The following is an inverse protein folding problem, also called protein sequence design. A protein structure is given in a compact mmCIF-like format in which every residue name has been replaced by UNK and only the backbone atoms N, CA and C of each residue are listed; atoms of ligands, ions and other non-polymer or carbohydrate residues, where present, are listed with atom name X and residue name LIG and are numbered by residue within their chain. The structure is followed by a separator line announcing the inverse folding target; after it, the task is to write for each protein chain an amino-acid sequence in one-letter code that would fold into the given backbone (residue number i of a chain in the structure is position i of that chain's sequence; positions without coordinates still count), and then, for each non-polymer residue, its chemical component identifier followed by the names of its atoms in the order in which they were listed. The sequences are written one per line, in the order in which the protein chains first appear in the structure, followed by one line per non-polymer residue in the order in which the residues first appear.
data_IF_606246364656
#
_entry.id   IF_606246364656
#
_cell.length_a   1.000
_cell.length_b   1.000
_cell.length_c   1.000
_cell.angle_alpha   90.00
_cell.angle_beta   90.00
_cell.angle_gamma   90.00
#
_symmetry.space_group_name_H-M   'P 1'
#
loop_
_entity.id
_entity.type
_entity.pdbx_description
1 polymer ?
#
# COMPACT_ATOMS: atom_id res chain seq x y z
N UNK A 1 33.48 -5.78 14.08
CA UNK A 1 32.26 -5.08 13.38
C UNK A 1 30.89 -5.44 13.44
N UNK A 2 29.87 -4.55 14.92
CA UNK A 2 28.95 -4.95 14.94
C UNK A 2 27.70 -5.26 13.56
N UNK A 3 27.52 -6.66 13.32
CA UNK A 3 26.79 -6.94 12.27
C UNK A 3 25.40 -5.92 12.59
N UNK A 4 25.19 -4.90 11.68
CA UNK A 4 24.04 -3.76 11.63
C UNK A 4 23.25 -4.81 11.26
N UNK A 5 21.86 -5.06 12.31
CA UNK A 5 20.66 -5.72 11.71
C UNK A 5 19.85 -5.29 10.53
N UNK A 6 19.30 -5.66 9.29
CA UNK A 6 18.73 -4.68 8.26
C UNK A 6 17.57 -4.19 9.01
N UNK A 7 16.73 -3.00 9.34
CA UNK A 7 15.36 -3.08 9.33
C UNK A 7 14.39 -3.56 8.41
N UNK A 8 13.36 -3.93 9.85
CA UNK A 8 12.29 -5.04 8.83
C UNK A 8 10.75 -3.81 8.42
N UNK A 9 10.41 -4.16 7.27
CA UNK A 9 8.95 -3.61 7.29
C UNK A 9 8.09 -4.76 6.72
N UNK A 10 6.69 -4.31 7.48
CA UNK A 10 6.11 -5.34 7.34
C UNK A 10 4.70 -4.61 6.12
N UNK A 11 4.56 -5.11 5.11
CA UNK A 11 3.43 -4.41 4.29
C UNK A 11 2.36 -5.20 4.05
N UNK A 12 1.09 -4.57 5.23
CA UNK A 12 -0.13 -5.02 4.86
C UNK A 12 -1.28 -3.95 4.11
N UNK A 13 -1.75 -5.20 3.26
CA UNK A 13 -2.75 -4.96 2.46
C UNK A 13 -3.26 -5.81 1.79
N UNK A 14 -4.53 -5.36 0.76
CA UNK A 14 -5.00 -6.58 -0.45
C UNK A 14 -4.09 -7.32 -0.86
N UNK A 15 -5.13 -7.58 -2.46
CA UNK A 15 -4.58 -7.79 -3.75
C UNK A 15 -3.48 -7.26 -4.39
N UNK A 16 -3.60 -6.27 -4.02
CA UNK A 16 -2.52 -5.11 -4.40
C UNK A 16 -0.92 -5.23 -4.07
N UNK A 17 -0.80 -5.65 -2.52
CA UNK A 17 0.23 -5.91 -1.81
C UNK A 17 0.56 -7.37 -2.44
N UNK A 18 -0.56 -8.09 -2.35
CA UNK A 18 -0.36 -9.58 -3.19
C UNK A 18 0.49 -9.83 -4.06
N UNK A 19 0.42 -8.57 -5.23
CA UNK A 19 0.83 -9.01 -6.26
C UNK A 19 -0.57 -9.47 -7.76
N UNK A 20 -1.41 -9.38 -7.13
CA UNK A 20 -2.37 -10.02 -7.82
C UNK A 20 -2.78 -9.61 -9.15
N UNK A 21 -2.59 -10.68 -10.45
CA UNK A 21 -2.11 -9.35 -11.70
C UNK A 21 -0.66 -9.34 -12.27
N UNK A 22 0.28 -9.67 -11.78
CA UNK A 22 1.95 -9.29 -12.04
C UNK A 22 1.98 -11.04 -11.93
N UNK A 23 1.74 -11.73 -12.96
CA UNK A 23 2.53 -13.26 -12.89
C UNK A 23 4.05 -13.15 -13.22
N UNK A 24 4.41 -12.05 -13.49
CA UNK A 24 6.35 -11.88 -14.01
C UNK A 24 7.03 -11.84 -13.01
N UNK A 25 6.62 -11.16 -11.86
CA UNK A 25 7.58 -10.71 -10.96
C UNK A 25 6.71 -10.44 -9.66
N UNK A 26 5.60 -10.84 -9.14
CA UNK A 26 4.81 -11.07 -8.15
C UNK A 26 3.81 -9.64 -7.22
N UNK A 27 3.67 -8.98 -8.40
CA UNK A 27 3.71 -7.16 -8.19
C UNK A 27 4.94 -6.29 -7.56
N UNK A 28 4.37 -5.00 -7.19
CA UNK A 28 4.84 -3.66 -6.76
C UNK A 28 6.13 -4.26 -5.54
N UNK A 29 5.19 -5.45 -4.71
CA UNK A 29 5.76 -5.29 -3.56
C UNK A 29 6.99 -6.10 -3.01
N UNK A 30 6.64 -7.22 -4.05
CA UNK A 30 7.75 -8.29 -4.51
C UNK A 30 8.91 -7.73 -4.87
N UNK A 31 8.98 -6.87 -6.07
CA UNK A 31 9.52 -6.03 -6.48
C UNK A 31 10.34 -5.24 -5.78
N UNK A 32 9.74 -4.58 -4.51
CA UNK A 32 10.72 -3.69 -3.93
C UNK A 32 11.05 -4.66 -3.01
N UNK A 33 10.84 -5.73 -2.42
CA UNK A 33 12.03 -6.65 -1.62
C UNK A 33 12.78 -7.26 -2.33
N UNK A 34 12.60 -7.64 -3.37
CA UNK A 34 13.97 -8.01 -4.63
C UNK A 34 15.21 -6.99 -4.60
N UNK A 35 14.14 -5.88 -4.88
CA UNK A 35 15.71 -4.58 -4.84
C UNK A 35 16.06 -4.28 -3.44
N UNK A 36 15.43 -4.34 -2.95
CA UNK A 36 16.22 -4.24 -1.33
C UNK A 36 16.92 -5.41 -0.84
N UNK A 37 16.84 -7.04 -1.39
CA UNK A 37 18.03 -8.01 -1.21
C UNK A 37 18.82 -8.01 -2.07
N UNK A 38 19.14 -7.25 -3.23
CA UNK A 38 19.94 -6.97 -3.84
C UNK A 38 21.15 -5.81 -3.17
N UNK A 39 20.77 -4.99 -2.52
CA UNK A 39 21.62 -3.98 -1.63
C UNK A 39 22.36 -4.96 -0.19
N UNK A 40 23.67 -4.35 -0.35
CA UNK A 40 24.32 -4.10 0.84
C UNK A 40 23.55 -3.90 2.03
N UNK A 41 22.92 -4.58 2.99
CA UNK A 41 22.20 -4.23 4.20
C UNK A 41 21.12 -4.07 3.85
N UNK A 42 20.20 -4.22 2.77
CA UNK A 42 19.17 -3.65 2.70
C UNK A 42 17.74 -4.21 3.88
N UNK A 43 16.81 -3.51 3.84
CA UNK A 43 15.67 -3.72 4.51
C UNK A 43 15.26 -4.82 4.26
N UNK A 44 14.48 -5.94 5.30
CA UNK A 44 13.81 -7.18 4.86
C UNK A 44 12.31 -6.47 4.68
N UNK A 45 11.31 -6.99 4.04
CA UNK A 45 10.45 -7.15 3.56
C UNK A 45 9.40 -7.90 3.56
N UNK A 46 7.98 -7.77 4.30
CA UNK A 46 7.33 -8.87 4.39
C UNK A 46 5.72 -8.65 3.71
N UNK A 47 5.96 -8.67 2.48
CA UNK A 47 4.52 -8.84 1.84
C UNK A 47 3.35 -9.94 2.29
N UNK A 48 2.48 -8.79 3.02
CA UNK A 48 2.10 -9.33 3.89
C UNK A 48 -0.01 -9.44 3.15
N UNK A 49 0.20 -9.35 1.65
CA UNK A 49 -1.23 -9.14 1.68
C UNK A 49 -2.50 -9.72 1.34
N UNK A 50 -3.51 -9.83 1.48
CA UNK A 50 -5.24 -10.84 1.26
C UNK A 50 -5.74 -10.31 0.66
N UNK A 51 -6.45 -11.20 -0.86
CA UNK A 51 -7.41 -10.23 -1.37
C UNK A 51 -8.71 -10.22 -0.95
N UNK A 52 -9.35 -9.17 -1.16
CA UNK A 52 -10.49 -8.39 -0.59
C UNK A 52 -10.34 -8.23 0.38
N UNK A 53 -9.14 -8.08 1.47
CA UNK A 53 -9.20 -7.57 2.63
C UNK A 53 -9.41 -5.71 2.27
N UNK A 54 -10.21 -5.48 3.14
CA UNK A 54 -10.52 -3.73 3.31
C UNK A 54 -9.92 -3.26 4.55
N UNK A 55 -10.06 -2.40 5.23
CA UNK A 55 -9.92 -1.82 5.92
C UNK A 55 -9.80 -2.13 7.50
N UNK A 56 -11.31 -2.94 7.64
CA UNK A 56 -11.54 -3.72 8.87
C UNK A 56 -10.94 -4.90 9.08
N UNK A 57 -10.78 -5.63 8.05
CA UNK A 57 -9.45 -6.93 7.68
C UNK A 57 -8.33 -7.34 8.15
N UNK A 58 -7.59 -5.62 7.26
CA UNK A 58 -6.12 -5.32 7.71
C UNK A 58 -6.03 -4.81 9.20
N UNK A 59 -6.66 -4.28 9.77
CA UNK A 59 -7.18 -3.66 11.43
C UNK A 59 -6.59 -5.07 12.20
N UNK A 60 -7.71 -6.40 11.43
CA UNK A 60 -8.01 -7.23 12.48
C UNK A 60 -6.91 -8.27 12.94
N UNK A 61 -5.88 -8.12 11.62
CA UNK A 61 -4.48 -8.71 11.88
C UNK A 61 -3.41 -7.90 11.96
N UNK A 62 -3.21 -6.77 12.31
CA UNK A 62 -2.49 -5.87 12.77
C UNK A 62 -1.44 -6.49 13.58
N UNK A 63 -1.94 -6.99 14.75
CA UNK A 63 -1.22 -6.51 15.66
C UNK A 63 -0.09 -8.37 15.85
N UNK A 64 -1.59 -9.08 15.41
CA UNK A 64 -0.60 -10.34 15.08
C UNK A 64 0.14 -10.63 13.95
N UNK A 65 0.25 -10.07 13.02
CA UNK A 65 1.34 -9.91 12.19
C UNK A 65 2.14 -9.42 12.32
N UNK A 66 2.39 -8.35 13.18
CA UNK A 66 3.57 -7.49 13.97
C UNK A 66 3.98 -7.93 14.35
N UNK A 67 3.47 -9.21 15.54
CA UNK A 67 3.99 -10.27 16.79
C UNK A 67 4.43 -11.02 16.09
N UNK A 68 4.59 -12.12 14.81
CA UNK A 68 5.16 -12.74 14.36
C UNK A 68 6.15 -12.57 13.24
N UNK A 69 6.33 -11.45 12.77
CA UNK A 69 7.12 -11.36 12.30
C UNK A 69 9.01 -10.85 12.99
N UNK A 70 9.07 -11.09 14.01
CA UNK A 70 10.16 -11.25 15.37
C UNK A 70 11.09 -12.19 14.68
N UNK A 71 12.46 -12.03 14.23
CA UNK A 71 13.82 -12.92 14.95
C UNK A 71 14.10 -13.67 16.28
N UNK A 72 14.03 -14.60 16.63
CA UNK A 72 14.48 -14.64 17.57
C UNK A 72 13.40 -14.13 18.83
N UNK A 73 12.67 -13.79 18.49
CA UNK A 73 11.48 -13.27 19.23
C UNK A 73 11.93 -12.14 20.12
N UNK A 74 13.35 -11.45 19.39
CA UNK A 74 13.85 -9.66 20.18
C UNK A 74 13.83 -8.80 18.73
N UNK A 75 13.44 -8.87 17.95
CA UNK A 75 13.59 -8.07 16.46
C UNK A 75 12.19 -7.96 15.93
N UNK A 76 11.09 -7.19 16.48
CA UNK A 76 10.10 -7.12 15.92
C UNK A 76 10.43 -5.82 14.38
N UNK A 77 9.38 -6.01 13.90
CA UNK A 77 9.27 -4.71 12.45
C UNK A 77 9.61 -3.52 13.07
N UNK A 78 10.12 -2.44 12.48
CA UNK A 78 10.67 -1.36 12.55
C UNK A 78 9.88 -0.36 11.85
N UNK A 79 8.95 -1.18 11.25
CA UNK A 79 8.40 -0.11 10.11
C UNK A 79 6.78 -1.01 9.65
N UNK A 80 5.90 -0.42 9.31
CA UNK A 80 4.47 -0.59 8.90
C UNK A 80 4.14 0.13 7.74
N UNK A 81 4.09 -0.18 6.72
CA UNK A 81 3.48 0.50 5.40
C UNK A 81 2.30 -0.07 4.90
N UNK A 82 1.01 0.26 5.32
CA UNK A 82 -0.14 0.28 5.13
C UNK A 82 -0.58 0.47 3.31
N UNK A 83 -1.63 0.05 2.83
CA UNK A 83 -1.94 -0.23 1.73
C UNK A 83 -3.45 -0.63 1.64
N UNK A 84 -4.43 -0.02 1.93
CA UNK A 84 -5.45 -0.30 2.10
C UNK A 84 -6.57 0.73 1.70
N UNK A 85 -8.31 0.27 1.60
CA UNK A 85 -8.99 0.95 1.23
C UNK A 85 -9.58 1.19 -0.36
N UNK A 86 -8.88 0.16 -1.38
CA UNK A 86 -9.41 0.15 -2.74
C UNK A 86 -10.93 -0.97 -2.55
N UNK A 87 -11.03 -1.77 -1.85
CA UNK A 87 -12.15 -3.10 -1.63
C UNK A 87 -13.35 -1.59 -0.89
N UNK A 88 -12.69 -0.93 0.13
CA UNK A 88 -13.98 -0.18 0.73
C UNK A 88 -14.43 0.43 -0.10
N UNK A 89 -13.83 0.72 -1.39
CA UNK A 89 -14.92 1.63 -2.02
C UNK A 89 -15.97 1.22 -2.91
N UNK A 90 -15.85 -0.17 -3.30
CA UNK A 90 -16.54 -1.11 -4.27
C UNK A 90 -18.25 -0.69 -3.69
N UNK A 91 -19.23 -0.78 -4.42
CA UNK A 91 -20.44 -0.50 -4.58
C UNK A 91 -21.22 -1.78 -4.83
N UNK A 92 -21.89 -2.15 -3.94
CA UNK A 92 -22.48 -3.57 -3.95
C UNK A 92 -23.70 -3.33 -4.74
N UNK A 93 -24.19 -4.62 -5.79
CA UNK A 93 -24.97 -5.00 -6.80
C UNK A 93 -25.39 -4.04 -7.47
N UNK A 94 -24.83 -2.67 -7.70
CA UNK A 94 -25.23 -1.99 -8.70
C UNK A 94 -24.11 -0.58 -8.38
N UNK A 95 -24.10 0.45 -9.65
CA UNK A 95 -23.24 1.50 -9.56
C UNK A 95 -23.65 2.72 -8.85
N UNK A 96 -24.60 2.37 -7.99
CA UNK A 96 -25.37 3.55 -6.89
C UNK A 96 -25.27 2.96 -5.65
N UNK A 97 -24.99 2.09 -6.01
CA UNK A 97 -25.25 1.15 -4.44
C UNK A 97 -24.06 1.71 -3.31
N UNK A 98 -24.49 0.50 -2.14
CA UNK A 98 -24.17 1.53 -0.92
C UNK A 98 -22.42 0.75 -1.06
N UNK A 99 -21.36 1.91 -0.76
CA UNK A 99 -20.13 1.25 -0.67
C UNK A 99 -20.23 0.37 0.38
N UNK A 100 -18.80 -0.84 0.15
CA UNK A 100 -18.79 -1.81 1.17
C UNK A 100 -18.23 -1.34 2.98
N UNK A 101 -17.55 -0.22 2.68
CA UNK A 101 -17.38 0.40 4.17
C UNK A 101 -18.07 2.38 3.54
N UNK A 102 -18.94 2.11 4.35
CA UNK A 102 -19.05 3.66 4.64
C UNK A 102 -18.24 5.29 4.88
N UNK A 103 -17.98 6.21 4.17
CA UNK A 103 -17.01 7.14 3.93
C UNK A 103 -16.43 7.52 5.60
N UNK A 104 -17.40 7.59 6.17
CA UNK A 104 -17.11 8.59 7.82
C UNK A 104 -17.09 6.89 8.30
N UNK A 105 -17.28 5.88 8.35
CA UNK A 105 -16.97 4.86 9.01
C UNK A 105 -15.83 4.32 8.38
N UNK A 106 -15.39 4.97 7.29
CA UNK A 106 -13.97 4.61 7.08
C UNK A 106 -13.06 5.15 7.44
N UNK A 107 -13.37 6.79 7.10
CA UNK A 107 -12.29 7.70 7.95
C UNK A 107 -12.16 7.11 9.46
N UNK A 108 -13.34 6.96 10.07
CA UNK A 108 -13.47 6.71 11.77
C UNK A 108 -11.94 5.58 11.61
N UNK A 109 -12.75 4.10 11.22
CA UNK A 109 -11.84 3.03 11.46
C UNK A 109 -10.31 3.69 10.79
N UNK A 110 -10.14 4.12 9.92
CA UNK A 110 -8.39 4.57 9.05
C UNK A 110 -7.87 5.02 10.51
N UNK A 111 -8.59 6.47 10.90
CA UNK A 111 -8.15 6.79 12.25
C UNK A 111 -7.54 6.26 13.44
N UNK A 112 -8.72 5.11 13.75
CA UNK A 112 -8.31 3.85 14.86
C UNK A 112 -7.07 2.82 13.95
N UNK A 113 -6.93 2.62 13.42
CA UNK A 113 -5.57 1.84 12.41
C UNK A 113 -4.74 2.28 12.87
N UNK A 114 -4.38 3.42 12.02
CA UNK A 114 -3.35 4.49 12.25
C UNK A 114 -2.91 4.60 13.79
N UNK A 115 -3.66 4.86 14.55
CA UNK A 115 -3.17 5.16 15.93
C UNK A 115 -2.56 4.24 16.63
N UNK A 116 -3.52 2.77 16.15
CA UNK A 116 -3.20 1.45 17.20
C UNK A 116 -1.64 0.65 16.16
N UNK A 117 -1.45 0.95 15.39
CA UNK A 117 0.05 1.10 14.30
C UNK A 117 0.94 1.61 14.79
N UNK A 118 0.78 3.27 15.24
CA UNK A 118 2.14 3.72 15.57
C UNK A 118 2.32 3.60 16.89
N UNK A 119 1.36 2.85 17.88
CA UNK A 119 1.97 2.27 18.60
C UNK A 119 2.75 0.91 18.92
N UNK A 120 2.91 0.39 17.59
CA UNK A 120 3.72 -0.95 17.31
C UNK A 120 5.40 -0.80 16.42
N UNK A 121 5.16 0.46 15.51
CA UNK A 121 6.21 0.99 14.99
C UNK A 121 5.80 1.78 13.79
N UNK A 122 6.80 3.14 13.16
CA UNK A 122 6.96 3.97 12.29
C UNK A 122 6.00 3.54 11.18
N UNK A 123 4.84 4.50 11.03
CA UNK A 123 3.75 4.02 10.06
C UNK A 123 4.03 4.75 8.60
N UNK A 124 4.07 4.35 7.27
CA UNK A 124 3.53 4.69 6.05
C UNK A 124 2.65 4.26 5.34
N UNK A 125 1.59 5.19 4.44
CA UNK A 125 0.20 4.70 3.65
C UNK A 125 0.28 4.96 2.34
N UNK A 126 0.15 4.27 1.61
CA UNK A 126 -0.06 4.09 0.58
C UNK A 126 -1.37 4.35 0.02
N UNK A 127 -1.48 5.33 -1.36
CA UNK A 127 -2.64 5.91 -1.77
C UNK A 127 -3.24 4.72 -2.68
N UNK A 128 -4.20 5.00 -3.72
CA UNK A 128 -5.04 4.32 -4.36
C UNK A 128 -4.68 3.67 -5.78
N UNK A 129 -4.65 2.41 -6.33
CA UNK A 129 -4.72 2.55 -8.04
C UNK A 129 -5.65 2.65 -8.55
N UNK A 130 -5.68 2.99 -10.06
CA UNK A 130 -7.13 3.52 -10.44
C UNK A 130 -8.19 2.24 -10.85
N UNK A 131 -9.09 2.46 -11.36
CA UNK A 131 -10.03 1.42 -11.59
C UNK A 131 -10.37 1.47 -13.33
N UNK A 132 -10.92 0.65 -14.28
CA UNK A 132 -11.59 1.09 -15.54
C UNK A 132 -12.88 0.70 -14.89
N UNK A 133 -14.05 1.73 -15.16
CA UNK A 133 -15.87 2.07 -15.06
C UNK A 133 -15.77 0.90 -15.84
N UNK A 134 -15.19 0.76 -17.40
CA UNK A 134 -16.41 0.53 -18.65
C UNK A 134 -16.26 -0.82 -18.25
N UNK A 135 -15.57 -1.78 -17.50
CA UNK A 135 -15.68 -3.36 -17.52
C UNK A 135 -16.58 -3.82 -16.16
N UNK A 136 -16.96 -3.05 -15.16
CA UNK A 136 -17.85 -3.46 -14.27
C UNK A 136 -19.39 -3.69 -14.49
N UNK A 137 -19.77 -4.60 -13.91
CA UNK A 137 -19.29 -5.04 -12.51
C UNK A 137 -17.92 -5.75 -12.34
N UNK A 138 -17.21 -6.04 -10.92
CA UNK A 138 -16.35 -7.21 -11.00
C UNK A 138 -16.99 -8.34 -10.22
N UNK A 139 -16.31 -9.32 -10.44
CA UNK A 139 -17.16 -10.68 -9.87
C UNK A 139 -18.81 -10.52 -9.82
N UNK A 140 -19.64 -9.70 -11.10
CA UNK A 140 -21.16 -9.88 -11.14
C UNK A 140 -21.67 -9.41 -10.04
N UNK A 141 -20.99 -8.21 -9.21
CA UNK A 141 -21.50 -7.94 -8.15
C UNK A 141 -20.63 -6.33 -7.82
N UNK A 142 -19.64 -6.36 -7.76
CA UNK A 142 -18.55 -5.23 -7.07
C UNK A 142 -18.50 -4.01 -8.01
N UNK A 143 -19.08 -2.50 -8.24
CA UNK A 143 -19.14 -1.94 -8.82
C UNK A 143 -18.18 -0.31 -8.26
N UNK A 144 -16.94 -0.66 -8.91
CA UNK A 144 -15.45 0.22 -8.58
C UNK A 144 -15.81 1.53 -9.91
N UNK A 145 -15.26 2.81 -8.98
CA UNK A 145 -15.81 3.67 -9.98
C UNK A 145 -14.46 4.82 -9.37
N UNK A 146 -14.12 5.68 -10.19
CA UNK A 146 -13.12 6.14 -10.08
C UNK A 146 -13.18 7.54 -9.01
N UNK A 147 -14.74 8.22 -9.30
CA UNK A 147 -14.99 9.27 -8.01
C UNK A 147 -14.56 8.41 -6.96
N UNK A 148 -15.35 7.52 -6.10
CA UNK A 148 -15.12 6.62 -4.83
C UNK A 148 -13.87 6.31 -4.82
N UNK A 149 -13.29 5.86 -5.32
CA UNK A 149 -11.84 5.67 -5.52
C UNK A 149 -10.65 7.76 -5.04
N UNK A 150 -10.93 8.51 -5.69
CA UNK A 150 -10.87 9.83 -5.10
C UNK A 150 -11.00 10.32 -4.16
N UNK A 151 -12.41 9.56 -3.67
CA UNK A 151 -13.15 9.88 -2.25
C UNK A 151 -11.88 9.62 -1.34
N UNK A 152 -12.08 7.98 -1.67
CA UNK A 152 -11.77 7.05 -0.05
C UNK A 152 -9.17 7.84 -0.33
N UNK A 153 -9.41 7.84 -1.38
CA UNK A 153 -7.78 8.70 -1.94
C UNK A 153 -7.72 10.15 -0.67
N UNK A 154 -8.72 10.71 -0.76
CA UNK A 154 -8.49 12.28 0.23
C UNK A 154 -9.15 11.97 1.15
N UNK A 155 -10.00 10.90 1.86
CA UNK A 155 -9.60 9.93 3.49
C UNK A 155 -8.79 9.75 4.21
N UNK A 156 -7.85 8.78 2.91
CA UNK A 156 -6.39 8.44 3.59
C UNK A 156 -5.42 9.61 3.72
N UNK A 157 -5.37 10.63 2.89
CA UNK A 157 -4.63 11.63 3.19
C UNK A 157 -5.22 12.81 3.97
N UNK A 158 -5.98 12.80 4.29
CA UNK A 158 -6.56 14.03 5.98
C UNK A 158 -6.00 13.09 7.07
N UNK A 159 -6.65 11.20 7.06
CA UNK A 159 -6.39 10.92 8.26
C UNK A 159 -4.75 10.37 8.15
N UNK A 160 -3.94 10.51 7.49
CA UNK A 160 -2.56 10.28 7.11
C UNK A 160 -2.21 12.05 7.84
N UNK A 161 -2.65 12.90 7.25
CA UNK A 161 -2.02 14.62 7.74
C UNK A 161 -2.48 14.88 9.09
N UNK A 162 -3.52 14.39 9.64
CA UNK A 162 -4.43 14.41 11.11
C UNK A 162 -2.92 13.44 11.75
N UNK A 163 -2.80 12.58 11.78
CA UNK A 163 -1.81 11.67 12.63
C UNK A 163 -0.36 11.48 12.36
N UNK A 164 -0.02 12.77 11.40
CA UNK A 164 1.31 12.99 10.79
C UNK A 164 2.45 11.70 10.39
N UNK A 165 1.40 11.16 9.92
CA UNK A 165 1.94 9.74 9.22
C UNK A 165 2.51 9.99 7.23
N UNK A 166 3.51 9.87 6.88
CA UNK A 166 3.49 10.13 5.70
C UNK A 166 2.83 9.38 4.94
N UNK A 167 2.09 9.86 3.81
CA UNK A 167 1.59 9.37 2.28
C UNK A 167 1.78 9.84 1.01
N UNK A 168 2.12 8.40 0.48
CA UNK A 168 2.31 8.78 -0.98
C UNK A 168 0.73 8.74 -1.89
N UNK A 169 0.57 9.55 -2.29
CA UNK A 169 -0.39 9.72 -3.50
C UNK A 169 -0.28 8.61 -4.42
N UNK A 170 -1.25 7.95 -4.94
CA UNK A 170 -1.04 7.06 -6.20
C UNK A 170 -1.94 7.52 -7.17
N UNK A 171 -3.32 7.85 -7.14
CA UNK A 171 -4.03 7.66 -7.82
C UNK A 171 -3.85 8.88 -8.81
N UNK A 172 -3.99 9.96 -8.73
CA UNK A 172 -3.81 11.20 -9.65
C UNK A 172 -2.61 11.44 -10.20
N UNK A 173 -1.01 10.58 -9.61
CA UNK A 173 0.25 10.20 -10.18
C UNK A 173 -0.16 8.90 -11.37
N UNK A 174 -0.92 8.42 -11.18
CA UNK A 174 -1.08 6.78 -12.28
C UNK A 174 -1.72 7.63 -13.56
N UNK A 175 -2.88 8.08 -13.21
CA UNK A 175 -4.12 9.07 -14.08
C UNK A 175 -2.99 9.76 -15.38
N UNK A 176 -2.38 10.25 -14.49
CA UNK A 176 -1.79 11.32 -15.23
C UNK A 176 -0.97 10.82 -16.36
N UNK A 177 -0.31 9.70 -16.57
CA UNK A 177 -0.12 9.04 -18.07
C UNK A 177 -1.33 8.36 -18.69
N UNK A 178 -1.14 9.25 -19.74
CA UNK A 178 -2.53 8.48 -20.88
C UNK A 178 -2.41 7.43 -21.06
N UNK A 179 -1.56 6.38 -20.98
CA UNK A 179 -1.58 4.89 -21.07
C UNK A 179 -2.28 3.78 -19.76
N UNK A 180 -2.17 4.49 -18.46
CA UNK A 180 -2.97 4.01 -17.55
C UNK A 180 -3.63 3.09 -17.54
N UNK A 181 -5.05 3.00 -18.57
CA UNK A 181 -5.80 2.05 -18.42
C UNK A 181 -5.08 0.82 -18.81
N UNK A 182 -3.85 0.66 -19.88
CA UNK A 182 -3.09 -0.56 -20.09
C UNK A 182 -2.77 -0.99 -19.23
N UNK A 183 -2.37 -0.67 -18.24
CA UNK A 183 -1.92 -0.83 -17.05
C UNK A 183 -2.97 -2.32 -15.57
N UNK A 184 -3.77 -2.13 -16.28
CA UNK A 184 -4.42 -2.69 -15.46
C UNK A 184 -4.73 -3.72 -15.99
N UNK A 185 -5.43 -5.29 -15.78
CA UNK A 185 -5.84 -6.57 -15.72
C UNK A 185 -6.92 -6.45 -16.75
N UNK A 186 -7.35 -7.57 -17.42
CA UNK A 186 -8.71 -7.19 -17.80
C UNK A 186 -10.15 -7.34 -16.96
N UNK A 187 -9.70 -7.40 -15.57
CA UNK A 187 -10.66 -7.56 -14.56
C UNK A 187 -11.12 -5.96 -14.47
N UNK A 188 -10.16 -5.01 -14.95
CA UNK A 188 -10.47 -3.24 -15.11
C UNK A 188 -10.13 -3.10 -13.24
N UNK A 189 -9.59 -3.87 -12.15
CA UNK A 189 -9.78 -3.83 -10.95
C UNK A 189 -8.29 -4.09 -10.97
N UNK A 190 -7.45 -4.92 -11.33
CA UNK A 190 -6.03 -5.21 -10.68
C UNK A 190 -5.18 -4.78 -11.81
N UNK A 191 -4.03 -4.36 -10.99
CA UNK A 191 -2.69 -4.11 -12.16
C UNK A 191 -2.12 -5.47 -12.45
N UNK A 192 -2.20 -4.78 -13.97
CA UNK A 192 -0.96 -5.79 -14.89
C UNK A 192 0.25 -5.96 -13.98
N UNK A 193 1.23 -6.70 -14.75
CA UNK A 193 2.27 -6.67 -14.63
C UNK A 193 3.30 -5.10 -14.80
N UNK A 194 2.69 -4.42 -15.67
CA UNK A 194 3.45 -2.98 -16.11
C UNK A 194 2.45 -2.04 -15.22
N UNK A 195 1.58 -2.43 -14.66
CA UNK A 195 0.96 -1.13 -13.90
C UNK A 195 1.78 -1.65 -12.28
N UNK A 196 1.77 -2.94 -11.63
CA UNK A 196 2.72 -2.83 -10.78
C UNK A 196 4.49 -2.32 -10.74
N UNK A 197 4.97 -2.53 -12.10
CA UNK A 197 6.06 -2.07 -12.19
C UNK A 197 5.70 0.11 -11.92
N UNK A 198 5.05 0.21 -12.56
CA UNK A 198 4.62 1.65 -12.49
C UNK A 198 4.75 1.90 -10.61
N UNK A 199 3.89 1.66 -9.94
CA UNK A 199 3.84 1.58 -8.18
C UNK A 199 5.23 1.61 -8.07
N UNK A 200 5.65 0.24 -7.81
CA UNK A 200 7.41 -0.13 -7.94
C UNK A 200 8.06 1.09 -7.69
N UNK A 201 7.87 2.08 -8.68
CA UNK A 201 9.02 2.60 -9.18
C UNK A 201 8.81 4.02 -8.55
N UNK A 202 7.57 4.56 -8.50
CA UNK A 202 6.70 5.51 -7.01
C UNK A 202 7.58 5.15 -5.82
N UNK A 203 7.05 3.65 -5.20
CA UNK A 203 7.11 3.47 -4.26
C UNK A 203 8.80 3.76 -3.62
N UNK A 204 9.87 2.83 -4.56
CA UNK A 204 11.26 3.08 -4.60
C UNK A 204 12.25 3.99 -4.58
N UNK A 205 11.36 5.16 -4.79
CA UNK A 205 11.63 6.73 -5.11
C UNK A 205 11.03 7.77 -3.71
N UNK A 206 10.07 7.11 -3.15
CA UNK A 206 9.59 7.34 -1.98
C UNK A 206 10.18 8.36 -0.86
N UNK A 207 10.57 9.73 -0.38
CA UNK A 207 11.68 10.09 -0.02
C UNK A 207 11.67 9.25 1.79
N UNK A 208 9.89 9.70 2.03
CA UNK A 208 9.76 9.38 3.31
C UNK A 208 10.32 7.60 3.73
N UNK A 209 10.13 6.61 2.50
CA UNK A 209 10.31 4.87 2.84
C UNK A 209 12.03 4.73 2.73
N UNK A 210 12.58 5.87 1.98
CA UNK A 210 14.29 6.13 1.97
C UNK A 210 14.78 6.43 3.03
N UNK A 211 14.26 7.57 4.05
CA UNK A 211 14.53 7.93 5.43
C UNK A 211 14.19 6.72 5.70
N UNK A 212 12.91 5.89 6.39
CA UNK A 212 13.00 5.36 7.20
C UNK A 212 13.86 3.72 7.01
N UNK A 213 14.02 3.72 5.35
CA UNK A 213 15.04 2.32 5.83
C UNK A 213 16.24 3.01 5.81
N UNK A 214 16.72 4.34 6.10
CA UNK A 214 17.82 4.25 6.02
C UNK A 214 19.13 4.47 4.74
N UNK A 215 18.21 4.83 3.52
CA UNK A 215 18.84 4.74 2.13
C UNK A 215 18.79 6.20 1.04
N UNK A 216 19.70 6.87 1.14
CA UNK A 216 20.01 8.26 0.50
C UNK A 216 19.15 7.94 -0.75
N UNK A 217 19.09 9.25 -1.63
CA UNK A 217 18.55 9.17 -2.46
C UNK A 217 20.07 9.21 -3.04
N UNK A 218 20.21 8.77 -4.51
CA UNK A 218 21.09 8.67 -5.47
C UNK A 218 21.27 10.28 -5.85
N UNK A 219 22.20 10.92 -5.28
CA UNK A 219 22.14 12.29 -5.60
C UNK A 219 21.89 13.34 -4.57
N UNK A 220 21.87 13.48 -3.68
CA UNK A 220 21.79 14.07 -2.01
C UNK A 220 22.97 14.29 -1.69
N UNK A 221 23.84 16.08 -1.33
CA UNK A 221 24.82 15.92 -0.99
C UNK A 221 24.68 15.53 0.22
N UNK A 222 25.81 14.86 0.91
CA UNK A 222 26.07 14.75 2.80
C UNK A 222 26.31 16.12 2.95
N UNK A 223 24.96 16.41 3.56
CA UNK A 223 25.34 17.31 4.63
C UNK A 223 25.95 17.18 5.92
N UNK A 224 27.43 17.58 5.80
CA UNK A 224 28.59 17.48 6.53
C UNK A 224 27.75 18.48 8.03
N UNK A 225 27.67 17.70 8.79
CA UNK A 225 28.05 18.92 10.46
C UNK A 225 29.32 18.84 10.15
#
# INVERSE_FOLDING_TARGET
MSLLIPPKLIVLGDSGVLGWGDPEEGGWCERLRRHWMGLPQGPVLYPLGVRGDGLERVAARLQAEVSCRGELRRQRPQGILLAVGLNDTARVGRSDGRPQLDPEAFLFGLQQLLHQAQQLAPVLVLGLSPVDEAVMPYADVLWYGLEQVRRYEALLEEACLEADVPFLPLLESLLADPAWLQWLSPDGLHLNSEGHRQVFERVKRWPALLRWANLQPLGAPSLSV
#
